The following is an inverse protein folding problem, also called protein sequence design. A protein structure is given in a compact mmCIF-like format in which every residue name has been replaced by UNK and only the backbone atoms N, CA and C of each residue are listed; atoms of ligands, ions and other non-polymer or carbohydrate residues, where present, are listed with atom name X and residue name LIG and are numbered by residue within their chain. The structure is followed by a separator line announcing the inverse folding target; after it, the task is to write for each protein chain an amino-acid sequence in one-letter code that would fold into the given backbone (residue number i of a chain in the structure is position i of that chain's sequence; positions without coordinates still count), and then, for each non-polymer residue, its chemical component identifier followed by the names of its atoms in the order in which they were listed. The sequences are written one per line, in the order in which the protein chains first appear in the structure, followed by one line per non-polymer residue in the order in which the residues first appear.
data_IF_895009594970
#
_entry.id   IF_895009594970
#
_cell.length_a   1.000
_cell.length_b   1.000
_cell.length_c   1.000
_cell.angle_alpha   90.00
_cell.angle_beta   90.00
_cell.angle_gamma   90.00
#
_symmetry.space_group_name_H-M   'P 1'
#
loop_
_entity.id
_entity.type
_entity.pdbx_description
1 polymer ?
#
# COMPACT_ATOMS: atom_id res chain seq x y z
N UNK A 1 -4.92 5.62 -29.70
CA UNK A 1 -5.23 6.86 -28.21
C UNK A 1 -4.92 5.61 -27.05
N UNK A 2 -4.51 5.68 -26.23
CA UNK A 2 -3.30 5.10 -25.25
C UNK A 2 -4.64 4.58 -24.63
N UNK A 3 -5.13 3.61 -24.32
CA UNK A 3 -5.92 2.93 -22.70
C UNK A 3 -4.50 2.70 -22.03
N UNK A 4 -4.67 3.49 -21.51
CA UNK A 4 -3.90 3.10 -20.07
C UNK A 4 -4.81 2.00 -19.08
N UNK A 5 -4.94 0.83 -19.60
CA UNK A 5 -5.02 -0.06 -18.52
C UNK A 5 -5.05 -0.03 -17.26
N UNK A 6 -6.50 -0.01 -16.61
CA UNK A 6 -6.99 1.41 -15.97
C UNK A 6 -6.65 -0.41 -14.45
N UNK A 7 -5.79 -0.29 -14.05
CA UNK A 7 -4.76 -1.16 -12.93
C UNK A 7 -6.19 -1.61 -12.26
N UNK A 8 -6.78 -2.77 -12.15
CA UNK A 8 -7.98 -3.28 -11.36
C UNK A 8 -7.92 -2.82 -10.16
N UNK A 9 -8.52 -1.80 -9.85
CA UNK A 9 -8.67 -1.32 -8.25
C UNK A 9 -9.60 -2.85 -7.61
N UNK A 10 -8.67 -3.10 -6.92
CA UNK A 10 -9.43 -4.45 -6.18
C UNK A 10 -10.30 -3.82 -5.26
N UNK A 11 -11.65 -3.58 -4.98
CA UNK A 11 -12.37 -2.91 -4.75
C UNK A 11 -12.85 -3.73 -3.66
N UNK A 12 -11.77 -3.67 -2.76
CA UNK A 12 -12.58 -3.94 -1.28
C UNK A 12 -13.64 -3.08 -0.91
N UNK A 13 -14.93 -3.89 -1.49
CA UNK A 13 -16.44 -2.84 -1.66
C UNK A 13 -17.09 -4.49 -0.64
N UNK A 14 -16.95 -4.19 0.48
CA UNK A 14 -17.48 -5.13 1.73
C UNK A 14 -17.85 -4.87 3.21
N UNK A 15 -16.83 -4.76 3.57
CA UNK A 15 -16.42 -4.49 4.92
C UNK A 15 -15.68 -3.64 5.93
N UNK A 16 -15.41 -2.72 4.77
CA UNK A 16 -14.27 -1.32 5.51
C UNK A 16 -15.64 -0.44 6.39
N UNK A 17 -15.22 -0.37 7.15
CA UNK A 17 -15.87 0.61 8.79
C UNK A 17 -15.63 2.26 8.12
N UNK A 18 -16.19 2.90 7.79
CA UNK A 18 -16.42 4.33 7.33
C UNK A 18 -14.98 5.07 7.77
N UNK A 19 -14.35 4.73 8.51
CA UNK A 19 -13.35 5.56 9.13
C UNK A 19 -11.90 4.62 8.30
N UNK A 20 -12.15 3.65 8.33
CA UNK A 20 -10.42 2.84 7.14
C UNK A 20 -10.93 3.16 5.91
N UNK A 21 -12.38 3.29 5.27
CA UNK A 21 -12.24 3.66 3.72
C UNK A 21 -12.12 5.11 4.18
N UNK A 22 -11.67 6.32 5.07
CA UNK A 22 -11.25 7.53 4.44
C UNK A 22 -10.01 7.26 4.62
N UNK A 23 -9.27 6.55 5.48
CA UNK A 23 -7.53 6.45 5.81
C UNK A 23 -7.37 6.03 4.37
N UNK A 24 -7.94 5.00 3.97
CA UNK A 24 -7.39 4.24 2.52
C UNK A 24 -7.31 5.37 0.91
N UNK A 25 -8.73 6.13 1.15
CA UNK A 25 -8.48 7.07 0.10
C UNK A 25 -7.69 8.01 0.44
N UNK A 26 -6.98 8.82 2.12
CA UNK A 26 -6.05 9.74 2.27
C UNK A 26 -4.72 9.13 1.55
N UNK A 27 -4.26 8.13 1.77
CA UNK A 27 -3.44 7.49 1.68
C UNK A 27 -3.09 7.23 -0.40
N UNK A 28 -4.22 6.83 -0.45
CA UNK A 28 -4.32 6.75 -2.17
C UNK A 28 -4.04 7.61 -3.12
N UNK A 29 -4.56 9.20 -2.73
CA UNK A 29 -4.56 10.08 -2.90
C UNK A 29 -3.06 10.64 -2.70
N UNK A 30 -2.55 10.68 -1.43
CA UNK A 30 -1.21 10.66 -1.30
C UNK A 30 -0.30 10.14 -2.85
N UNK A 31 -0.56 8.55 -2.62
CA UNK A 31 0.72 7.65 -3.88
C UNK A 31 0.01 8.22 -5.24
N UNK A 32 -1.22 8.66 -5.26
CA UNK A 32 -1.50 9.02 -6.88
C UNK A 32 -0.59 10.30 -7.55
N UNK A 33 -0.94 11.16 -6.03
CA UNK A 33 0.05 12.62 -6.36
C UNK A 33 1.56 12.27 -6.17
N UNK A 34 1.82 11.53 -5.63
CA UNK A 34 3.68 10.92 -5.78
C UNK A 34 3.69 10.44 -7.22
N UNK A 35 2.49 10.10 -8.46
CA UNK A 35 2.75 9.15 -9.12
C UNK A 35 3.23 7.72 -9.30
N UNK A 36 2.81 7.49 -7.77
CA UNK A 36 3.13 5.85 -7.00
C UNK A 36 2.23 4.78 -7.45
N UNK A 37 2.30 3.57 -7.58
CA UNK A 37 1.06 2.69 -7.63
C UNK A 37 0.51 2.65 -6.16
N UNK A 38 -0.81 2.57 -6.15
CA UNK A 38 -1.48 1.86 -4.45
C UNK A 38 -2.16 0.44 -4.58
N UNK A 39 -1.33 0.01 -3.07
CA UNK A 39 -2.09 -1.19 -2.96
C UNK A 39 -2.53 -1.11 -1.77
N UNK A 40 -3.77 -1.44 -1.43
CA UNK A 40 -4.38 -1.31 -0.03
C UNK A 40 -4.76 -3.20 -0.06
N UNK A 41 -4.30 -3.81 0.81
CA UNK A 41 -4.79 -5.52 1.18
C UNK A 41 -5.03 -5.67 3.38
N UNK A 42 -6.31 -6.16 3.00
CA UNK A 42 -6.46 -6.92 4.94
C UNK A 42 -5.34 -8.51 4.82
N UNK A 43 -5.27 -8.37 6.09
CA UNK A 43 -3.72 -9.50 6.73
C UNK A 43 -3.99 -9.75 8.05
N UNK A 44 -4.26 -10.92 8.26
CA UNK A 44 -4.00 -11.26 9.80
C UNK A 44 -5.44 -10.05 10.81
N UNK A 45 -6.97 -9.70 9.59
CA UNK A 45 -7.26 -8.73 10.53
C UNK A 45 -6.98 -7.20 11.09
N UNK A 46 -5.75 -7.26 10.09
CA UNK A 46 -5.30 -5.87 9.76
C UNK A 46 -5.68 -5.60 8.49
N UNK A 47 -5.56 -4.20 8.24
CA UNK A 47 -5.79 -2.95 6.97
C UNK A 47 -4.51 -2.75 6.72
N UNK A 48 -3.76 -3.23 5.48
CA UNK A 48 -2.17 -2.93 5.72
C UNK A 48 -2.70 -1.83 4.11
N UNK A 49 -1.66 -1.32 3.67
CA UNK A 49 -1.72 0.35 2.93
C UNK A 49 0.35 0.45 2.49
N UNK A 50 0.12 0.55 1.19
CA UNK A 50 1.45 0.70 1.07
C UNK A 50 1.70 2.40 0.57
N UNK A 51 3.23 2.64 1.46
CA UNK A 51 3.72 3.78 1.45
C UNK A 51 4.56 4.04 0.67
N UNK A 52 4.90 5.10 0.34
CA UNK A 52 6.37 5.27 -0.25
C UNK A 52 7.18 6.96 0.21
N UNK A 53 8.40 6.54 0.78
CA UNK A 53 9.27 6.87 1.35
C UNK A 53 9.63 7.99 0.04
N UNK A 54 10.78 9.07 0.41
CA UNK A 54 11.69 9.79 -0.31
C UNK A 54 12.59 9.18 -1.36
N UNK A 55 12.75 8.06 -0.42
CA UNK A 55 13.71 7.36 -1.74
C UNK A 55 13.22 6.13 -2.47
N UNK A 56 12.06 6.59 -2.76
CA UNK A 56 11.18 5.42 -3.63
C UNK A 56 10.94 4.21 -3.06
N UNK A 57 11.66 3.70 -1.82
CA UNK A 57 11.29 2.58 -0.96
C UNK A 57 9.44 2.57 -0.53
N UNK A 58 9.14 1.32 -0.93
CA UNK A 58 7.37 0.94 -0.70
C UNK A 58 7.63 0.25 0.28
N UNK A 59 6.52 0.61 1.72
CA UNK A 59 6.48 -0.04 2.64
C UNK A 59 4.90 -0.07 2.97
N UNK A 60 4.69 -1.78 3.84
CA UNK A 60 3.31 -2.01 3.81
C UNK A 60 3.00 -1.26 5.22
N UNK A 61 2.27 -0.70 5.69
CA UNK A 61 2.28 -0.39 6.88
C UNK A 61 0.40 -0.56 7.23
N UNK A 62 0.36 -1.13 8.42
CA UNK A 62 -1.45 -1.35 8.83
C UNK A 62 -2.15 -0.28 9.38
N UNK A 63 -3.18 0.41 8.82
CA UNK A 63 -3.62 1.70 9.26
C UNK A 63 -4.78 1.55 9.92
N UNK A 64 -5.16 0.32 10.38
CA UNK A 64 -6.51 0.03 10.50
C UNK A 64 -6.48 -1.63 11.65
N UNK A 65 -7.01 -1.73 12.73
CA UNK A 65 -7.42 -3.14 13.18
C UNK A 65 -8.80 -3.25 12.84
N UNK A 66 -9.26 -4.58 11.75
CA UNK A 66 -11.07 -5.01 12.25
C UNK A 66 -10.68 -5.42 13.39
N UNK A 67 -10.14 -6.82 14.33
CA UNK A 67 -10.00 -6.92 15.18
C UNK A 67 -10.39 -5.93 16.25
N UNK A 68 -9.91 -4.88 16.67
CA UNK A 68 -10.43 -3.52 17.28
C UNK A 68 -11.14 -2.49 17.13
N UNK A 69 -11.52 -2.90 16.02
CA UNK A 69 -12.26 -2.13 14.82
C UNK A 69 -11.86 -0.07 15.67
N UNK A 70 -10.42 -0.22 15.54
CA UNK A 70 -9.42 1.22 15.53
C UNK A 70 -8.13 1.62 14.61
N UNK A 71 -8.23 2.58 14.76
CA UNK A 71 -6.82 3.09 13.79
C UNK A 71 -5.65 2.28 14.55
N UNK A 72 -4.48 2.00 13.81
CA UNK A 72 -3.50 1.26 14.17
C UNK A 72 -2.61 2.46 13.92
N UNK A 73 -1.65 2.55 15.37
CA UNK A 73 -0.80 3.54 15.84
C UNK A 73 0.70 2.90 15.29
N UNK A 74 1.01 3.46 13.74
CA UNK A 74 2.32 3.07 13.00
C UNK A 74 3.60 3.04 14.00
N UNK A 75 3.53 4.52 14.89
CA UNK A 75 4.47 4.14 16.18
C UNK A 75 4.82 3.07 16.38
N UNK A 76 3.56 2.25 16.72
CA UNK A 76 3.78 1.36 18.09
C UNK A 76 3.70 0.01 17.38
N UNK A 77 3.87 -0.22 15.73
CA UNK A 77 4.14 -1.35 15.53
C UNK A 77 5.02 -2.07 15.52
N UNK A 78 5.31 -3.05 16.47
CA UNK A 78 6.43 -4.46 16.66
C UNK A 78 6.10 -5.33 15.66
N UNK A 79 5.49 -5.50 15.07
CA UNK A 79 4.47 -6.55 14.25
C UNK A 79 4.36 -6.16 12.75
N UNK A 80 4.64 -6.81 11.38
CA UNK A 80 4.23 -6.96 10.69
C UNK A 80 4.10 -8.62 10.32
N UNK A 81 2.57 -8.84 9.37
CA UNK A 81 2.26 -9.61 8.72
C UNK A 81 3.40 -10.19 7.57
N UNK A 82 3.52 -11.47 7.39
CA UNK A 82 4.13 -11.92 6.71
C UNK A 82 4.08 -11.80 5.36
N UNK A 83 2.67 -11.72 4.87
CA UNK A 83 2.23 -11.31 3.62
C UNK A 83 2.71 -10.03 3.41
N UNK A 84 2.34 -8.89 4.45
CA UNK A 84 3.20 -7.67 4.59
C UNK A 84 5.00 -7.68 4.19
N UNK A 85 5.46 -8.37 4.65
CA UNK A 85 6.63 -8.40 4.27
C UNK A 85 7.05 -8.98 2.53
N UNK A 86 5.93 -9.72 3.02
CA UNK A 86 6.35 -10.63 1.12
C UNK A 86 6.11 -9.38 0.06
N UNK A 87 5.19 -8.58 0.13
CA UNK A 87 4.29 -7.79 -0.88
C UNK A 87 5.31 -6.22 -0.98
N UNK A 88 5.81 -6.02 0.42
CA UNK A 88 7.42 -5.13 0.80
C UNK A 88 8.56 -5.47 -0.20
N UNK A 89 8.72 -7.05 -0.74
CA UNK A 89 10.22 -7.75 -0.47
C UNK A 89 9.52 -7.32 -2.50
N UNK A 90 8.68 -8.02 -3.02
CA UNK A 90 8.29 -8.10 -4.50
C UNK A 90 8.36 -6.42 -4.85
N UNK A 91 7.61 -5.38 -4.23
CA UNK A 91 7.64 -4.26 -4.48
C UNK A 91 8.84 -3.53 -4.80
N UNK A 92 9.67 -3.80 -3.84
CA UNK A 92 11.38 -3.29 -3.91
C UNK A 92 12.08 -4.01 -4.82
N UNK A 93 11.82 -5.26 -4.92
CA UNK A 93 12.66 -6.17 -6.05
C UNK A 93 11.83 -5.47 -7.67
N UNK A 94 11.05 -5.06 -7.56
CA UNK A 94 10.28 -4.55 -9.06
C UNK A 94 10.66 -2.87 -9.21
N UNK A 95 11.24 -2.23 -7.88
CA UNK A 95 11.38 -0.96 -8.15
C UNK A 95 13.12 -1.18 -8.39
N UNK A 96 13.66 -1.55 -7.87
CA UNK A 96 15.23 -1.83 -8.41
C UNK A 96 15.19 -2.15 -9.57
N UNK A 97 14.76 -3.49 -10.14
CA UNK A 97 15.27 -3.65 -11.81
C UNK A 97 14.44 -2.36 -12.52
N UNK A 98 13.44 -1.55 -12.21
CA UNK A 98 13.12 -0.15 -12.84
C UNK A 98 14.48 1.01 -13.10
N UNK A 99 15.39 0.89 -11.49
CA UNK A 99 16.03 1.97 -11.78
C UNK A 99 17.14 1.19 -12.70
N UNK A 100 17.55 0.04 -12.93
CA UNK A 100 18.30 -0.94 -14.10
C UNK A 100 17.73 -0.13 -15.25
N UNK A 101 16.76 -0.49 -16.05
CA UNK A 101 16.44 0.14 -17.06
C UNK A 101 16.66 1.55 -17.39
N UNK A 102 16.85 2.14 -16.67
CA UNK A 102 16.92 3.90 -16.69
C UNK A 102 18.54 4.58 -16.57
N UNK A 103 19.25 3.03 -16.26
CA UNK A 103 20.34 3.60 -16.61
C UNK A 103 21.09 3.03 -17.59
N UNK A 104 20.76 2.90 -18.84
CA UNK A 104 20.78 2.29 -20.00
C UNK A 104 20.73 2.57 -21.49
N UNK A 105 20.39 4.15 -20.96
CA UNK A 105 19.40 5.31 -21.86
C UNK A 105 20.30 6.52 -21.46
#
# INVERSE_FOLDING_TARGET
MQEIEEIKKSKIVGGLSGEAKQLVDKFSRTAKEKGKPFTDFESEGLLYVTVYDENNLVYCIPIFSFKDNKKVDFKKIEYISEDAKRIENILRNSNEKKKEIEKDY
#
